data_IF_308529374839
#
_entry.id   IF_308529374839
#
_cell.length_a   1.000
_cell.length_b   1.000
_cell.length_c   1.000
_cell.angle_alpha   90.00
_cell.angle_beta   90.00
_cell.angle_gamma   90.00
#
_symmetry.space_group_name_H-M   'P 1'
#
loop_
_entity.id
_entity.type
_entity.pdbx_description
1 polymer ?
#
# COMPACT_ATOMS: atom_id res chain seq x y z
N UNK A 1 23.25 16.79 -12.13
CA UNK A 1 22.88 15.75 -12.73
C UNK A 1 21.63 15.07 -12.57
N UNK A 2 20.89 15.66 -10.86
CA UNK A 2 19.18 15.22 -10.97
C UNK A 2 18.28 15.83 -12.18
N UNK A 3 19.09 17.16 -12.58
CA UNK A 3 18.23 17.44 -13.93
C UNK A 3 18.19 16.75 -15.19
N UNK A 4 19.59 15.68 -15.65
CA UNK A 4 19.75 15.37 -16.59
C UNK A 4 18.75 13.64 -16.68
N UNK A 5 18.90 13.04 -15.58
CA UNK A 5 18.14 12.23 -14.84
C UNK A 5 16.36 12.15 -15.28
N UNK A 6 15.97 12.86 -14.69
CA UNK A 6 14.44 13.15 -14.78
C UNK A 6 14.00 13.77 -15.89
N UNK A 7 15.28 14.48 -17.22
CA UNK A 7 14.99 14.49 -18.29
C UNK A 7 14.70 13.36 -19.37
N UNK A 8 15.75 12.48 -18.80
CA UNK A 8 15.86 10.94 -19.78
C UNK A 8 14.56 10.08 -19.14
N UNK A 9 13.85 10.24 -18.12
CA UNK A 9 12.67 9.82 -17.51
C UNK A 9 11.44 10.04 -18.22
N UNK A 10 11.56 11.17 -18.42
CA UNK A 10 10.64 11.97 -18.94
C UNK A 10 10.49 11.70 -20.49
N UNK A 11 11.85 11.71 -21.24
CA UNK A 11 12.08 11.24 -22.84
C UNK A 11 11.28 9.65 -22.94
N UNK A 12 11.87 9.12 -22.06
CA UNK A 12 11.91 7.39 -22.38
C UNK A 12 9.85 7.47 -21.79
N UNK A 13 8.98 7.79 -20.81
CA UNK A 13 7.80 7.70 -20.75
C UNK A 13 6.98 8.36 -21.75
N UNK A 14 7.09 9.62 -22.29
CA UNK A 14 6.65 10.01 -23.79
C UNK A 14 6.92 9.53 -24.76
N UNK A 15 8.23 8.51 -24.70
CA UNK A 15 8.41 7.34 -26.18
C UNK A 15 7.67 6.25 -26.10
N UNK A 16 7.15 6.02 -24.79
CA UNK A 16 6.72 3.82 -24.25
C UNK A 16 5.15 4.32 -24.77
N UNK A 17 4.90 5.78 -24.25
CA UNK A 17 3.18 6.55 -24.42
C UNK A 17 3.10 6.32 -26.03
N UNK A 18 3.56 6.88 -27.01
CA UNK A 18 3.68 6.69 -28.17
C UNK A 18 3.54 5.74 -28.61
N UNK A 19 4.84 4.56 -28.08
CA UNK A 19 4.40 2.60 -28.56
C UNK A 19 3.26 2.52 -27.97
N UNK A 20 2.90 2.97 -27.01
CA UNK A 20 1.44 1.91 -26.96
C UNK A 20 0.07 2.71 -27.66
N UNK A 21 0.28 3.96 -28.04
CA UNK A 21 -1.05 4.78 -29.21
C UNK A 21 -0.33 4.22 -30.07
N UNK A 22 0.06 3.37 -30.58
CA UNK A 22 0.57 2.85 -31.90
C UNK A 22 0.02 1.92 -32.10
N UNK A 23 0.32 1.11 -30.62
CA UNK A 23 0.31 0.32 -30.81
C UNK A 23 -1.30 -0.55 -30.48
N UNK A 24 -2.23 0.91 -30.36
CA UNK A 24 -4.08 0.42 -30.36
C UNK A 24 -4.25 1.17 -31.69
N UNK A 25 -3.38 1.52 -32.08
CA UNK A 25 -3.87 1.90 -33.54
C UNK A 25 -4.06 0.44 -34.40
N UNK A 26 -2.94 -0.13 -34.14
CA UNK A 26 -2.68 -1.25 -34.59
C UNK A 26 -3.88 -2.21 -34.59
N UNK A 27 -4.17 -2.18 -33.39
CA UNK A 27 -5.38 -3.65 -33.06
C UNK A 27 -6.41 -2.76 -33.89
N UNK A 28 -6.66 -1.47 -33.95
CA UNK A 28 -8.26 -1.08 -34.19
C UNK A 28 -7.70 -1.38 -35.91
N UNK A 29 -6.81 -1.64 -36.52
CA UNK A 29 -7.07 -1.89 -38.05
C UNK A 29 -6.78 -3.36 -38.54
N UNK A 30 -6.24 -3.84 -37.19
CA UNK A 30 -6.46 -5.26 -37.26
C UNK A 30 -8.28 -5.67 -37.58
N UNK A 31 -8.76 -4.90 -36.24
CA UNK A 31 -10.28 -5.36 -36.32
C UNK A 31 -11.43 -4.92 -37.61
N UNK A 32 -10.51 -3.93 -38.23
CA UNK A 32 -11.43 -3.28 -39.38
C UNK A 32 -11.27 -4.17 -40.72
N UNK A 33 -10.07 -5.20 -40.95
CA UNK A 33 -9.38 -6.64 -41.92
C UNK A 33 -9.07 -5.21 -42.81
N UNK A 34 -8.50 -4.38 -42.72
CA UNK A 34 -7.84 -3.39 -44.15
C UNK A 34 -6.62 -3.74 -43.88
N UNK A 35 -5.93 -3.88 -44.53
CA UNK A 35 -4.22 -4.23 -44.91
C UNK A 35 -3.48 -3.78 -45.05
N UNK A 36 -3.67 -2.32 -45.84
CA UNK A 36 -2.74 -1.12 -46.22
C UNK A 36 -2.90 -0.40 -44.94
N UNK A 37 -3.97 -0.24 -44.35
CA UNK A 37 -4.30 0.22 -42.48
C UNK A 37 -3.22 -0.66 -41.83
N UNK A 38 -3.35 -1.72 -41.61
CA UNK A 38 -2.04 -2.99 -40.96
C UNK A 38 -1.04 -2.29 -41.55
N UNK A 39 -0.70 -2.09 -42.72
CA UNK A 39 0.70 -2.03 -42.90
C UNK A 39 1.25 -0.58 -42.30
N UNK A 40 0.59 0.05 -42.73
CA UNK A 40 1.25 1.62 -42.45
C UNK A 40 0.86 1.70 -40.51
N UNK A 41 -0.10 1.23 -40.12
CA UNK A 41 0.02 1.06 -38.35
C UNK A 41 1.05 0.11 -37.83
N UNK A 42 1.55 -0.51 -38.44
CA UNK A 42 2.69 -1.77 -37.84
C UNK A 42 4.29 -1.01 -38.74
N UNK A 43 3.98 -0.58 -39.63
CA UNK A 43 5.33 0.52 -39.81
C UNK A 43 5.16 1.74 -38.84
N UNK A 44 4.57 2.54 -38.23
CA UNK A 44 4.26 3.64 -37.36
C UNK A 44 4.61 2.72 -36.06
N UNK A 45 4.15 1.97 -35.49
CA UNK A 45 4.62 0.52 -34.19
C UNK A 45 6.03 0.68 -34.25
N UNK A 46 6.48 0.30 -35.56
CA UNK A 46 7.97 -0.16 -35.63
C UNK A 46 8.93 1.22 -35.17
N UNK A 47 8.47 1.92 -36.18
CA UNK A 47 9.37 3.72 -35.80
C UNK A 47 9.07 3.86 -34.24
N UNK A 48 7.76 3.59 -33.82
CA UNK A 48 8.14 4.18 -32.45
C UNK A 48 8.68 3.26 -31.61
N UNK A 49 9.33 2.05 -31.90
CA UNK A 49 10.08 1.32 -31.41
C UNK A 49 11.26 1.56 -31.30
N UNK A 50 11.68 1.41 -32.14
CA UNK A 50 12.99 2.32 -32.79
C UNK A 50 13.34 3.38 -31.85
N UNK A 51 12.34 4.55 -31.93
CA UNK A 51 12.55 5.87 -31.60
C UNK A 51 12.54 5.23 -30.02
N UNK A 52 11.72 4.55 -28.93
CA UNK A 52 12.10 3.75 -27.75
C UNK A 52 13.18 3.13 -27.61
N UNK A 53 13.80 2.48 -28.39
CA UNK A 53 14.88 1.96 -27.89
C UNK A 53 16.43 2.45 -28.12
N UNK A 54 16.11 3.58 -28.77
CA UNK A 54 17.31 4.94 -29.35
C UNK A 54 17.47 5.42 -28.12
N UNK A 55 16.63 5.57 -26.94
CA UNK A 55 16.64 6.32 -25.76
C UNK A 55 17.15 5.62 -24.29
N UNK A 56 16.62 3.99 -24.43
CA UNK A 56 17.26 2.85 -23.76
C UNK A 56 17.98 2.36 -24.16
N UNK A 57 19.42 1.68 -23.13
CA UNK A 57 20.24 1.35 -23.35
C UNK A 57 19.86 -0.32 -23.66
N UNK A 58 20.11 -1.15 -24.90
CA UNK A 58 19.59 -2.20 -25.18
C UNK A 58 20.10 -3.61 -24.39
N UNK A 59 21.00 -3.43 -22.90
CA UNK A 59 21.12 -3.96 -21.90
C UNK A 59 19.96 -3.89 -21.01
N UNK A 60 18.92 -2.70 -21.10
CA UNK A 60 17.72 -2.29 -20.08
C UNK A 60 16.37 -2.75 -20.87
N UNK A 61 16.66 -3.03 -22.48
CA UNK A 61 15.17 -3.65 -22.93
C UNK A 61 14.52 -4.57 -22.43
N UNK A 62 13.24 -4.18 -22.37
CA UNK A 62 12.35 -5.49 -21.03
C UNK A 62 12.35 -6.49 -22.56
N UNK A 63 11.97 -7.73 -22.48
CA UNK A 63 11.54 -8.54 -23.38
C UNK A 63 10.89 -8.66 -24.45
N UNK A 64 9.36 -7.71 -24.05
CA UNK A 64 8.06 -7.52 -24.67
C UNK A 64 9.10 -6.47 -25.89
N UNK A 65 10.00 -5.85 -25.56
CA UNK A 65 10.24 -4.41 -26.29
C UNK A 65 11.16 -5.32 -27.30
N UNK A 66 12.38 -5.95 -27.24
CA UNK A 66 13.43 -7.24 -28.35
C UNK A 66 12.11 -7.91 -29.17
N UNK A 67 11.31 -8.23 -28.10
CA UNK A 67 10.95 -9.41 -29.47
C UNK A 67 9.64 -8.73 -30.13
N UNK A 68 9.04 -7.80 -29.58
CA UNK A 68 7.82 -7.12 -30.30
C UNK A 68 8.42 -5.81 -31.61
N UNK A 69 9.45 -5.68 -31.15
CA UNK A 69 10.96 -4.69 -32.31
C UNK A 69 11.27 -6.15 -33.45
N UNK A 70 11.07 -6.85 -33.09
CA UNK A 70 12.02 -8.11 -33.78
C UNK A 70 10.92 -8.47 -35.03
N UNK A 71 9.53 -8.80 -34.47
CA UNK A 71 8.87 -9.30 -35.31
C UNK A 71 7.92 -8.27 -36.29
N UNK A 72 7.57 -7.27 -35.50
CA UNK A 72 7.24 -5.99 -36.17
C UNK A 72 7.99 -5.42 -37.44
N UNK A 73 9.38 -5.41 -36.96
CA UNK A 73 10.22 -5.44 -38.12
C UNK A 73 9.99 -6.55 -39.50
N UNK A 74 10.24 -7.63 -38.67
CA UNK A 74 9.81 -9.06 -39.83
C UNK A 74 8.62 -9.09 -40.49
N UNK A 75 7.57 -8.90 -40.03
CA UNK A 75 6.59 -8.42 -40.41
C UNK A 75 6.72 -7.55 -41.65
N UNK A 76 7.03 -6.14 -41.25
CA UNK A 76 7.25 -4.89 -42.27
C UNK A 76 8.22 -5.43 -43.56
N UNK A 77 9.57 -6.60 -43.51
CA UNK A 77 10.09 -7.00 -44.88
C UNK A 77 9.59 -7.84 -45.39
N UNK A 78 9.00 -8.96 -44.54
CA UNK A 78 8.60 -9.98 -45.01
C UNK A 78 6.74 -10.54 -45.12
N UNK A 79 5.94 -9.36 -45.06
CA UNK A 79 4.49 -9.48 -45.23
C UNK A 79 4.35 -10.35 -46.42
N UNK A 80 4.77 -10.67 -46.97
CA UNK A 80 4.40 -10.67 -48.26
C UNK A 80 4.80 -12.65 -48.84
N UNK A 81 5.49 -12.72 -47.69
CA UNK A 81 5.98 -14.07 -47.55
C UNK A 81 4.99 -15.53 -46.86
N UNK A 82 4.32 -14.75 -46.81
CA UNK A 82 3.11 -15.74 -46.30
C UNK A 82 2.67 -16.41 -44.58
N UNK A 83 1.47 -16.56 -44.38
CA UNK A 83 0.90 -16.56 -43.21
C UNK A 83 1.56 -17.12 -41.87
N UNK A 84 2.69 -17.66 -42.14
CA UNK A 84 3.76 -18.06 -40.51
C UNK A 84 3.94 -16.51 -40.26
N UNK A 85 4.92 -15.47 -40.97
CA UNK A 85 5.04 -14.37 -40.76
C UNK A 85 3.88 -13.45 -40.41
N UNK A 86 2.85 -13.41 -40.54
CA UNK A 86 1.58 -12.72 -40.03
C UNK A 86 1.46 -13.37 -38.77
N UNK A 87 1.12 -14.32 -38.38
CA UNK A 87 0.63 -15.02 -37.53
C UNK A 87 1.93 -15.11 -36.31
N UNK A 88 3.15 -15.02 -36.61
CA UNK A 88 3.94 -14.84 -35.46
C UNK A 88 4.16 -13.50 -35.01
N UNK A 89 3.77 -12.48 -35.62
CA UNK A 89 3.44 -11.15 -34.97
C UNK A 89 2.36 -11.04 -34.45
N UNK A 90 1.05 -11.45 -34.94
CA UNK A 90 0.09 -11.64 -34.25
C UNK A 90 0.41 -12.12 -32.90
N UNK A 91 0.86 -12.97 -32.30
CA UNK A 91 1.19 -13.58 -31.35
C UNK A 91 2.29 -12.58 -30.36
N UNK A 92 2.75 -12.13 -31.32
CA UNK A 92 3.53 -10.78 -30.56
C UNK A 92 2.88 -10.16 -29.89
N UNK A 93 1.67 -9.23 -30.74
CA UNK A 93 1.26 -8.56 -30.46
C UNK A 93 0.28 -8.81 -29.30
N UNK A 94 -0.75 -10.02 -29.27
CA UNK A 94 -1.95 -10.45 -28.26
C UNK A 94 -0.52 -10.60 -27.42
N UNK A 95 0.21 -11.28 -27.13
CA UNK A 95 1.18 -11.56 -26.01
C UNK A 95 1.52 -10.34 -25.36
N UNK A 96 1.87 -9.27 -25.88
CA UNK A 96 2.94 -8.13 -25.21
C UNK A 96 1.42 -7.28 -24.95
N UNK A 97 0.57 -7.14 -25.15
CA UNK A 97 -0.27 -6.22 -25.18
C UNK A 97 -0.48 -5.69 -23.52
N UNK A 98 -0.48 -6.76 -22.70
CA UNK A 98 -0.50 -6.31 -21.26
C UNK A 98 0.49 -5.81 -20.51
N UNK A 99 2.03 -6.31 -21.12
CA UNK A 99 3.21 -5.09 -20.59
C UNK A 99 3.41 -4.35 -21.29
N UNK A 100 2.71 -4.37 -21.92
CA UNK A 100 3.03 -2.73 -23.00
C UNK A 100 2.42 -1.37 -22.41
N UNK A 101 1.36 -1.73 -21.38
CA UNK A 101 -0.09 -0.92 -21.32
C UNK A 101 0.75 -0.85 -20.00
N UNK A 102 1.15 -1.84 -19.26
CA UNK A 102 1.65 -1.72 -17.62
C UNK A 102 2.84 -1.42 -17.27
N UNK A 103 3.87 -1.58 -18.29
CA UNK A 103 5.62 -1.52 -18.14
C UNK A 103 5.77 -0.45 -17.31
N UNK A 104 6.19 -0.68 -16.22
CA UNK A 104 7.11 0.99 -15.44
C UNK A 104 8.75 1.00 -15.76
N UNK A 105 8.94 1.70 -16.45
CA UNK A 105 10.66 2.10 -17.14
C UNK A 105 11.35 2.37 -15.68
N UNK A 106 10.98 3.27 -15.21
CA UNK A 106 11.34 3.77 -13.88
C UNK A 106 10.40 3.82 -12.35
N UNK A 107 10.87 2.22 -11.87
CA UNK A 107 10.26 2.27 -10.69
C UNK A 107 10.75 3.44 -9.22
N UNK A 108 10.20 4.80 -9.87
CA UNK A 108 10.37 5.91 -9.03
C UNK A 108 9.02 7.00 -9.00
N UNK A 109 8.82 8.10 -8.23
CA UNK A 109 7.98 8.33 -7.58
C UNK A 109 7.18 9.64 -8.91
N UNK A 110 6.50 9.25 -10.27
CA UNK A 110 5.70 9.74 -11.39
C UNK A 110 4.40 10.12 -10.84
N UNK A 111 4.08 9.64 -9.76
CA UNK A 111 2.79 9.94 -9.17
C UNK A 111 2.54 9.08 -7.75
N UNK A 112 2.74 9.48 -7.10
CA UNK A 112 2.64 9.19 -5.37
C UNK A 112 0.84 8.78 -5.81
N UNK A 113 0.35 7.31 -5.99
CA UNK A 113 -0.49 7.30 -5.06
C UNK A 113 -0.65 7.37 -3.84
N UNK A 114 -1.49 8.25 -3.19
CA UNK A 114 -1.47 8.45 -2.25
C UNK A 114 -0.53 7.54 -1.19
N UNK A 115 0.69 7.24 -0.89
CA UNK A 115 1.22 5.99 0.08
C UNK A 115 0.50 6.48 1.44
N UNK A 116 -0.58 5.39 1.62
CA UNK A 116 -1.09 4.97 3.17
C UNK A 116 -0.08 5.00 4.02
N UNK A 117 0.74 5.75 4.61
CA UNK A 117 1.44 5.92 5.70
C UNK A 117 0.89 5.26 6.65
N UNK A 118 0.77 3.97 7.01
CA UNK A 118 -0.09 2.90 7.91
C UNK A 118 0.79 3.33 9.29
N UNK A 119 2.52 3.92 9.46
CA UNK A 119 2.63 3.85 10.62
C UNK A 119 2.51 5.53 10.60
N UNK A 120 2.17 6.14 10.38
CA UNK A 120 1.98 7.78 10.68
C UNK A 120 0.94 7.42 10.83
N UNK A 121 -0.20 7.23 10.62
CA UNK A 121 -1.49 7.16 11.10
C UNK A 121 -1.73 6.79 12.47
N UNK A 122 -0.64 5.28 12.48
CA UNK A 122 -0.82 4.47 13.97
C UNK A 122 0.06 5.15 14.95
N UNK A 123 1.02 5.91 14.46
CA UNK A 123 1.70 7.04 15.65
C UNK A 123 1.38 8.50 15.85
N UNK A 124 0.17 8.91 14.94
CA UNK A 124 -0.74 9.78 15.35
C UNK A 124 -1.62 9.69 16.08
N UNK A 125 -2.14 8.85 15.96
CA UNK A 125 -3.39 8.21 16.82
C UNK A 125 -3.01 7.61 18.07
N UNK A 126 -1.39 7.55 18.34
CA UNK A 126 -1.22 6.84 19.74
C UNK A 126 -0.25 8.13 20.57
N UNK A 127 0.01 9.08 20.04
CA UNK A 127 -0.13 10.40 20.55
C UNK A 127 -1.22 11.09 21.03
N UNK A 128 -1.94 11.66 19.62
CA UNK A 128 -3.06 12.35 20.19
C UNK A 128 -4.18 11.73 21.02
N UNK A 129 -4.41 10.39 21.45
CA UNK A 129 -4.50 9.70 22.56
C UNK A 129 -3.73 9.52 23.91
N UNK A 130 -2.42 9.81 24.02
CA UNK A 130 -1.21 9.67 24.29
C UNK A 130 -1.79 8.37 25.06
N UNK A 131 -1.51 7.08 24.76
CA UNK A 131 -1.43 5.62 24.96
C UNK A 131 -0.12 5.58 25.46
N UNK A 132 0.92 5.91 24.91
CA UNK A 132 2.42 5.73 25.64
C UNK A 132 2.39 5.99 27.34
N UNK A 133 1.86 7.26 27.73
CA UNK A 133 2.11 7.99 28.45
C UNK A 133 0.68 7.09 29.99
N UNK A 134 -0.09 6.82 29.18
CA UNK A 134 -1.18 6.01 29.93
C UNK A 134 -0.71 4.65 30.21
N UNK A 135 0.49 4.30 29.52
CA UNK A 135 0.59 2.97 29.60
C UNK A 135 1.86 3.23 30.99
N UNK A 136 2.43 3.97 31.18
CA UNK A 136 3.38 4.42 31.69
C UNK A 136 2.28 5.01 33.20
N UNK A 137 1.31 5.34 33.38
CA UNK A 137 0.72 5.51 34.76
C UNK A 137 0.09 4.54 34.82
N UNK A 138 -0.18 3.25 34.37
CA UNK A 138 -1.13 2.22 34.34
C UNK A 138 0.27 1.13 35.62
N UNK A 139 1.80 1.23 34.33
CA UNK A 139 2.86 0.55 35.19
C UNK A 139 3.17 1.27 36.17
N UNK A 140 2.89 2.39 36.75
CA UNK A 140 3.14 3.21 38.13
C UNK A 140 1.94 2.48 39.13
N UNK A 141 0.88 2.28 38.56
CA UNK A 141 -0.37 2.15 39.55
C UNK A 141 0.04 0.90 39.59
N UNK A 142 0.24 -0.31 39.24
CA UNK A 142 0.56 -1.29 39.61
C UNK A 142 1.82 -1.32 40.22
N UNK A 143 2.87 -0.58 40.19
CA UNK A 143 3.80 -0.13 41.27
C UNK A 143 3.62 0.06 42.32
N UNK A 144 2.75 0.54 42.49
CA UNK A 144 1.96 1.77 44.24
C UNK A 144 1.41 0.28 44.50
N UNK A 145 0.54 -0.58 43.81
CA UNK A 145 -0.13 -1.80 44.35
C UNK A 145 1.00 -2.71 44.90
N UNK A 146 1.87 -2.86 44.07
CA UNK A 146 2.90 -3.99 44.44
C UNK A 146 3.44 -3.83 46.04
N UNK A 147 3.68 -2.31 46.34
CA UNK A 147 4.21 -1.80 47.67
C UNK A 147 3.51 -1.71 48.23
N UNK A 148 2.16 -1.73 48.32
CA UNK A 148 1.26 -1.68 48.73
C UNK A 148 1.38 -2.69 50.33
N UNK A 149 1.31 -2.61 51.24
CA UNK A 149 1.44 -3.57 52.58
C UNK A 149 0.18 -4.31 52.90
N UNK A 150 -1.10 -3.66 52.40
CA UNK A 150 -1.95 -4.72 51.88
C UNK A 150 -1.81 -6.05 50.67
N UNK A 151 -1.23 -6.59 50.03
CA UNK A 151 -0.80 -6.77 49.46
C UNK A 151 0.27 -7.96 49.94
N UNK A 152 0.00 -8.47 51.43
CA UNK A 152 0.95 -9.57 52.00
C UNK A 152 1.38 -10.82 51.09
N UNK A 153 1.15 -11.23 50.10
CA UNK A 153 1.47 -12.27 49.20
C UNK A 153 2.66 -12.34 48.33
N UNK A 154 3.75 -12.54 48.86
CA UNK A 154 5.03 -12.70 48.38
C UNK A 154 4.66 -13.45 46.53
N UNK A 155 3.72 -14.14 46.72
CA UNK A 155 3.38 -14.80 45.02
C UNK A 155 2.95 -13.72 44.19
N UNK A 156 1.79 -12.63 45.12
CA UNK A 156 0.73 -12.01 44.53
C UNK A 156 1.59 -10.57 43.91
N UNK A 157 3.27 -9.91 44.79
CA UNK A 157 4.03 -9.39 44.19
C UNK A 157 4.86 -9.51 43.34
N UNK A 158 5.03 -10.88 43.35
CA UNK A 158 5.89 -11.51 42.22
C UNK A 158 4.82 -11.63 40.46
N UNK A 159 3.63 -11.86 40.84
CA UNK A 159 2.36 -12.03 39.70
C UNK A 159 2.47 -10.48 39.39
N UNK A 160 2.63 -9.51 40.07
CA UNK A 160 2.67 -7.95 39.95
C UNK A 160 3.21 -7.72 38.51
N UNK A 161 4.38 -8.12 39.21
CA UNK A 161 5.50 -7.59 38.67
C UNK A 161 6.09 -8.43 37.30
N UNK A 162 5.48 -9.32 37.22
CA UNK A 162 5.47 -10.18 35.90
C UNK A 162 4.73 -9.36 35.14
N UNK A 163 3.38 -8.64 35.30
CA UNK A 163 2.48 -8.01 34.94
C UNK A 163 3.25 -6.43 34.21
N UNK A 164 3.97 -6.25 35.44
CA UNK A 164 4.46 -4.89 34.79
C UNK A 164 5.81 -5.04 33.80
N UNK A 165 6.21 -6.24 33.95
CA UNK A 165 7.19 -6.26 32.84
C UNK A 165 6.71 -6.75 31.22
N UNK A 166 5.64 -6.98 30.88
CA UNK A 166 4.75 -7.38 29.91
C UNK A 166 4.08 -6.04 29.99
N UNK A 167 3.17 -5.34 30.43
CA UNK A 167 3.02 -4.11 29.68
C UNK A 167 4.12 -2.98 29.33
N UNK A 168 5.48 -3.44 30.06
CA UNK A 168 6.38 -2.13 30.10
C UNK A 168 6.98 -3.11 28.05
N UNK A 169 6.91 -4.01 28.36
CA UNK A 169 7.34 -4.52 27.06
C UNK A 169 6.28 -3.92 25.84
N UNK A 170 5.32 -4.37 26.11
CA UNK A 170 4.19 -3.47 24.87
C UNK A 170 4.24 -2.10 24.66
N UNK A 171 4.48 -1.45 25.67
CA UNK A 171 4.44 0.02 25.75
C UNK A 171 5.28 0.07 24.20
N UNK A 172 6.59 -0.65 24.09
CA UNK A 172 7.61 -0.23 22.97
C UNK A 172 6.97 -1.30 21.72
N UNK A 173 6.18 -1.96 21.93
CA UNK A 173 5.90 -2.33 20.38
C UNK A 173 4.59 -2.02 19.51
N UNK A 174 4.00 -3.06 19.01
CA UNK A 174 3.17 -2.32 18.03
C UNK A 174 1.79 -2.31 18.43
N UNK A 175 1.09 -1.31 18.05
CA UNK A 175 -0.20 -0.58 18.18
C UNK A 175 -1.22 -2.30 18.97
N UNK A 176 -0.77 -3.05 17.62
CA UNK A 176 -1.94 -4.35 18.29
C UNK A 176 -0.76 -4.98 19.41
N UNK A 177 -0.22 -4.86 19.92
CA UNK A 177 0.69 -5.52 21.03
C UNK A 177 -0.01 -4.91 22.01
N UNK A 178 -0.14 -3.60 21.67
CA UNK A 178 -0.50 -2.95 23.14
C UNK A 178 -1.64 -3.19 23.63
N UNK A 179 -2.70 -3.55 22.36
CA UNK A 179 -4.25 -3.35 22.49
C UNK A 179 -4.05 -4.96 23.24
N UNK A 180 -3.64 -5.69 22.46
CA UNK A 180 -3.41 -7.37 23.19
C UNK A 180 -3.07 -7.22 24.65
N UNK A 181 -2.17 -6.55 24.50
CA UNK A 181 -1.66 -6.83 25.99
C UNK A 181 -2.52 -6.17 27.50
N UNK A 182 -3.24 -5.18 26.77
CA UNK A 182 -4.42 -4.60 27.73
C UNK A 182 -5.73 -5.30 28.23
N UNK A 183 -5.94 -6.07 26.93
CA UNK A 183 -7.02 -7.23 26.91
C UNK A 183 -6.62 -8.11 27.74
N UNK A 184 -5.58 -8.59 28.12
CA UNK A 184 -5.01 -9.49 28.97
C UNK A 184 -4.65 -9.29 29.95
N UNK A 185 -4.09 -7.93 30.87
CA UNK A 185 -4.30 -7.30 31.90
C UNK A 185 -5.98 -7.17 32.61
N UNK A 186 -6.31 -6.29 31.56
CA UNK A 186 -8.04 -6.26 32.01
C UNK A 186 -8.49 -7.46 32.34
N UNK A 187 -8.48 -8.92 31.83
CA UNK A 187 -9.22 -10.01 32.21
C UNK A 187 -8.26 -10.73 33.54
N UNK A 188 -6.82 -10.53 33.87
CA UNK A 188 -6.18 -10.95 34.41
C UNK A 188 -6.49 -10.55 36.10
N UNK A 189 -5.82 -9.12 35.95
CA UNK A 189 -5.73 -8.55 37.36
C UNK A 189 -7.07 -8.57 38.20
N UNK A 190 -8.17 -8.15 37.82
CA UNK A 190 -9.63 -8.32 39.10
C UNK A 190 -9.33 -10.23 39.10
N UNK A 191 -9.07 -11.35 38.42
CA UNK A 191 -8.50 -12.37 39.08
C UNK A 191 -7.60 -12.30 39.90
N UNK A 192 -6.66 -11.72 39.91
CA UNK A 192 -4.97 -11.82 40.72
C UNK A 192 -5.63 -11.14 42.07
N UNK A 193 -6.07 -9.81 41.73
CA UNK A 193 -7.09 -9.10 43.06
C UNK A 193 -7.80 -9.77 43.97
N UNK A 194 -8.27 -10.48 42.83
CA UNK A 194 -9.57 -11.68 44.53
C UNK A 194 -8.81 -12.81 44.42
N UNK A 195 -7.69 -13.47 44.19
CA UNK A 195 -7.04 -14.98 44.70
C UNK A 195 -5.82 -14.24 45.69
N UNK A 196 -5.73 -13.26 46.00
CA UNK A 196 -5.19 -12.67 47.17
C UNK A 196 -5.45 -11.73 48.27
N UNK A 197 -6.21 -11.21 47.98
CA UNK A 197 -6.92 -10.01 48.61
C UNK A 197 -7.99 -10.63 49.19
N UNK A 198 -7.47 -11.83 50.07
CA UNK A 198 -8.36 -12.63 51.14
C UNK A 198 -8.92 -11.59 52.33
N UNK A 199 -9.81 -11.08 52.44
CA UNK A 199 -10.75 -10.12 53.38
C UNK A 199 -10.29 -9.26 53.42
N UNK A 200 -11.11 -7.97 53.00
CA UNK A 200 -11.51 -7.21 53.93
C UNK A 200 -12.41 -5.98 52.32
N UNK A 201 -13.40 -5.29 53.69
CA UNK A 201 -14.03 -4.09 52.49
C UNK A 201 -13.37 -3.12 52.24
N UNK A 202 -12.50 -3.49 51.07
CA UNK A 202 -11.38 -2.37 51.26
C UNK A 202 -10.96 -2.30 49.57
N UNK A 203 -11.84 -0.59 49.06
CA UNK A 203 -11.93 -0.27 47.59
C UNK A 203 -10.83 0.88 48.02
N UNK A 204 -9.22 0.05 48.23
CA UNK A 204 -8.10 0.90 48.79
C UNK A 204 -7.99 2.22 47.56
N UNK A 205 -7.46 3.39 47.85
CA UNK A 205 -7.02 4.39 47.38
C UNK A 205 -6.59 3.85 46.08
N UNK A 206 -5.19 2.59 46.09
CA UNK A 206 -4.25 2.11 45.42
C UNK A 206 -5.07 1.63 43.96
N UNK A 207 -6.35 1.10 44.51
CA UNK A 207 -6.89 -0.48 44.07
C UNK A 207 -7.80 0.88 42.85
N UNK A 208 -8.56 1.62 43.56
CA UNK A 208 -9.51 2.47 42.83
C UNK A 208 -8.60 3.37 42.37
N UNK A 209 -7.62 4.10 42.39
CA UNK A 209 -6.13 4.79 40.89
C UNK A 209 -5.93 3.65 40.04
N UNK A 210 -5.89 2.74 40.19
CA UNK A 210 -5.91 1.51 39.24
C UNK A 210 -6.80 1.33 38.35
N UNK A 211 -8.24 1.51 38.85
CA UNK A 211 -9.20 1.21 38.23
C UNK A 211 -9.60 2.48 37.14
N UNK A 212 -9.24 3.32 37.73
CA UNK A 212 -9.46 4.99 36.99
C UNK A 212 -8.53 4.94 36.10
N UNK A 213 -7.36 4.57 36.09
CA UNK A 213 -6.12 5.09 35.49
C UNK A 213 -6.55 3.74 34.05
N UNK A 214 -7.26 2.15 33.81
CA UNK A 214 -7.21 1.32 33.01
C UNK A 214 -8.46 1.82 32.71
N UNK A 215 -9.43 2.56 33.34
CA UNK A 215 -10.73 2.46 32.73
C UNK A 215 -10.55 3.98 31.56
N UNK A 216 -9.65 5.05 31.89
CA UNK A 216 -8.83 6.07 30.88
C UNK A 216 -8.07 4.83 30.00
N UNK A 217 -7.14 4.68 30.04
CA UNK A 217 -6.77 3.56 29.01
C UNK A 217 -7.43 2.95 28.54
N UNK A 218 -8.52 2.13 28.78
CA UNK A 218 -9.63 1.12 27.71
C UNK A 218 -10.14 1.92 26.63
N UNK A 219 -10.63 3.22 27.32
CA UNK A 219 -11.45 4.27 26.42
C UNK A 219 -10.09 5.15 25.66
N UNK A 220 -9.04 5.23 26.08
CA UNK A 220 -8.56 6.14 25.03
C UNK A 220 -7.70 5.17 23.36
N UNK A 221 -7.75 3.45 24.13
CA UNK A 221 -7.38 2.79 23.29
C UNK A 221 -8.55 2.35 22.26
N UNK A 222 -9.58 2.34 23.04
CA UNK A 222 -10.71 2.13 21.88
C UNK A 222 -10.89 3.15 20.86
N UNK A 223 -11.13 4.64 21.31
CA UNK A 223 -10.85 5.95 20.35
C UNK A 223 -9.85 5.69 19.41
N UNK A 224 -8.43 5.85 20.15
CA UNK A 224 -7.25 5.49 19.08
C UNK A 224 -7.93 4.63 17.77
N UNK A 225 -8.26 3.58 18.02
CA UNK A 225 -8.42 1.96 17.45
C UNK A 225 -9.86 2.25 16.09
N UNK A 226 -10.73 2.95 16.63
CA UNK A 226 -11.49 4.03 15.71
C UNK A 226 -11.17 4.85 14.74
N UNK A 227 -10.20 5.88 15.65
CA UNK A 227 -9.80 6.66 14.46
C UNK A 227 -8.47 5.99 13.82
N UNK A 228 -8.00 4.97 14.07
CA UNK A 228 -7.15 4.33 12.99
C UNK A 228 -8.17 3.93 11.68
N UNK A 229 -8.81 2.96 12.18
CA UNK A 229 -9.81 2.37 11.27
C UNK A 229 -10.41 3.50 10.31
N UNK A 230 -10.59 4.73 10.92
CA UNK A 230 -11.98 5.52 9.98
C UNK A 230 -10.79 5.93 9.39
N UNK A 231 -9.33 6.37 9.43
CA UNK A 231 -8.23 7.16 8.52
C UNK A 231 -7.86 6.14 7.84
N UNK A 232 -7.84 4.81 7.88
CA UNK A 232 -7.52 3.85 6.74
C UNK A 232 -8.55 3.75 5.62
N UNK A 233 -9.94 3.60 6.18
CA UNK A 233 -10.99 3.36 5.75
C UNK A 233 -11.07 4.79 4.67
N UNK A 234 -11.06 6.18 5.58
CA UNK A 234 -10.54 7.15 4.67
C UNK A 234 -9.59 7.08 3.16
N UNK A 235 -8.60 6.92 3.51
CA UNK A 235 -7.18 6.94 3.02
C UNK A 235 -7.90 5.70 1.73
N UNK A 236 -8.34 4.82 1.92
CA UNK A 236 -8.63 3.67 0.80
C UNK A 236 -9.49 4.06 -0.04
N UNK A 237 -10.38 4.42 0.65
CA UNK A 237 -11.28 5.90 0.04
C UNK A 237 -11.23 6.20 -1.19
N UNK A 238 -10.40 7.16 -0.45
CA UNK A 238 -9.64 8.40 -1.57
C UNK A 238 -8.91 7.85 -2.41
N UNK A 239 -7.77 7.14 -2.31
CA UNK A 239 -7.21 6.10 -3.46
C UNK A 239 -7.85 5.26 -4.00
N UNK A 240 -9.34 4.63 -4.05
CA UNK A 240 -10.35 4.12 -5.36
C UNK A 240 -10.59 5.23 -5.61
N UNK A 241 -10.98 6.67 -5.24
CA UNK A 241 -11.44 7.67 -6.13
C UNK A 241 -9.99 7.98 -6.92
N UNK A 242 -8.66 8.13 -6.69
CA UNK A 242 -7.98 8.67 -7.71
C UNK A 242 -7.74 7.54 -8.61
N UNK A 243 -7.85 6.04 -8.45
CA UNK A 243 -7.49 5.06 -9.15
C UNK A 243 -8.76 5.49 -10.59
N UNK A 244 -9.93 5.51 -9.75
CA UNK A 244 -11.13 5.44 -10.62
C UNK A 244 -11.04 7.03 -11.48
N UNK A 245 -10.81 8.21 -11.13
CA UNK A 245 -10.58 9.36 -11.80
C UNK A 245 -9.31 9.20 -12.94
N UNK A 246 -8.41 8.71 -12.22
CA UNK A 246 -7.24 8.35 -13.81
C UNK A 246 -7.80 7.31 -14.54
N UNK A 247 -8.63 5.68 -14.18
CA UNK A 247 -9.60 5.63 -15.24
C UNK A 247 -10.44 6.21 -16.24
N UNK A 248 -10.90 7.22 -15.78
CA UNK A 248 -12.10 7.83 -16.25
C UNK A 248 -11.84 8.77 -17.33
N UNK A 249 -10.12 9.48 -17.00
CA UNK A 249 -9.51 10.31 -17.86
C UNK A 249 -9.29 9.59 -18.79
N UNK A 250 -8.94 8.01 -19.13
CA UNK A 250 -8.26 7.04 -19.99
C UNK A 250 -9.50 6.74 -21.05
N UNK A 251 -10.85 6.92 -20.35
CA UNK A 251 -12.02 6.36 -21.40
C UNK A 251 -12.83 7.48 -21.77
N UNK A 252 -13.19 8.83 -21.21
CA UNK A 252 -14.29 9.44 -21.45
C UNK A 252 -13.62 11.07 -22.24
N UNK A 253 -12.86 10.96 -22.90
CA UNK A 253 -13.05 12.14 -23.86
C UNK A 253 -13.57 12.41 -25.22
N UNK A 254 -13.38 10.82 -25.66
CA UNK A 254 -13.64 10.22 -26.98
C UNK A 254 -15.44 10.33 -26.95
N UNK A 255 -15.76 10.02 -26.08
CA UNK A 255 -17.38 8.99 -25.85
C UNK A 255 -18.53 10.67 -25.80
N UNK A 256 -17.50 11.64 -25.48
CA UNK A 256 -18.93 12.76 -25.06
C UNK A 256 -18.91 13.76 -26.12
N UNK A 257 -17.30 13.31 -27.25
CA UNK A 257 -17.58 14.18 -28.37
C UNK A 257 -18.58 13.73 -29.85
N UNK A 258 -18.77 12.42 -29.47
CA UNK A 258 -19.60 11.70 -30.42
C UNK A 258 -21.46 11.96 -30.54
N UNK A 259 -21.56 12.29 -28.80
CA UNK A 259 -22.85 12.76 -28.81
C UNK A 259 -23.17 13.84 -29.23
N UNK A 260 -22.46 14.88 -29.93
CA UNK A 260 -23.10 16.44 -30.01
C UNK A 260 -22.80 16.15 -31.53
N UNK A 261 -22.85 15.39 -32.21
CA UNK A 261 -23.02 15.79 -34.33
C UNK A 261 -24.16 14.96 -34.32
#
# INVERSE_FOLDING_TARGET
MQDSSQHLEKLVAERHADVAKRYDELLNSLAKNNQDQVNSANSALFEALEQLGAVVARGDWPDWLADLHHHTRNYRTNHKNGLATWVAHLKSIIRYGPEIQEHVWFSGPANPTPKIDVDEIIQGARSQFKIDELFDRVVETLRSLAACDELDSAKAIADLQEVILIMQKARKGSFTGQVGTWQFVRRFMPNLISAYIKRSAISGPAIEAFEQTANELDVNLGEAKDQIAERLIGAARDGFKTAASDNITAVDIQALSDLSS
#
